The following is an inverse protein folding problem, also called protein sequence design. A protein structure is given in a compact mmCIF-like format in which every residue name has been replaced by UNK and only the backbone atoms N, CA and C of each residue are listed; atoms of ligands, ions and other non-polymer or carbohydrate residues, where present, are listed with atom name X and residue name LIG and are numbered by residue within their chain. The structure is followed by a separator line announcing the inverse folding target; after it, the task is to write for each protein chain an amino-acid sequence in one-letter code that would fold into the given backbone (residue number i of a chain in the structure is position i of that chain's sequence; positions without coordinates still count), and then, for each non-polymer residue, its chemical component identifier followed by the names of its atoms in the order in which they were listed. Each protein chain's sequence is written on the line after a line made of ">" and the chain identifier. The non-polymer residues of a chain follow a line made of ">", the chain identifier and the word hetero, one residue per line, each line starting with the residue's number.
data_IF_723506055425
#
_entry.id   IF_723506055425
#
_cell.length_a   1.000
_cell.length_b   1.000
_cell.length_c   1.000
_cell.angle_alpha   90.00
_cell.angle_beta   90.00
_cell.angle_gamma   90.00
#
_symmetry.space_group_name_H-M   'P 1'
#
loop_
_entity.id
_entity.type
_entity.pdbx_description
1 polymer ?
#
# COMPACT_ATOMS: atom_id res chain seq x y z
N UNK A 1 1.65 -4.64 -6.16
CA UNK A 1 3.11 -5.86 -7.36
C UNK A 1 1.45 -6.24 -8.35
N UNK A 2 1.14 -6.22 -9.28
CA UNK A 2 0.08 -6.53 -10.45
C UNK A 2 1.06 -7.68 -11.22
N UNK A 3 1.13 -9.21 -11.35
CA UNK A 3 1.38 -10.20 -12.23
C UNK A 3 0.43 -10.02 -13.12
N UNK A 4 -0.94 -10.00 -13.13
CA UNK A 4 -1.77 -9.73 -14.27
C UNK A 4 -2.71 -9.32 -14.39
N UNK A 5 -3.36 -9.16 -15.73
CA UNK A 5 -4.26 -7.53 -15.67
C UNK A 5 -5.62 -7.87 -14.92
N UNK A 6 -6.26 -9.37 -14.63
CA UNK A 6 -7.30 -9.55 -14.41
C UNK A 6 -7.21 -9.35 -12.14
N UNK A 7 -5.77 -9.02 -12.03
CA UNK A 7 -5.98 -9.10 -10.67
C UNK A 7 -5.62 -7.92 -10.49
N UNK A 8 -6.27 -6.89 -11.37
CA UNK A 8 -6.15 -5.39 -10.95
C UNK A 8 -7.92 -4.86 -10.11
N UNK A 9 -7.92 -5.48 -8.85
CA UNK A 9 -9.19 -5.40 -8.49
C UNK A 9 -9.06 -4.03 -7.58
N UNK A 10 -9.97 -3.22 -7.88
CA UNK A 10 -10.33 -2.01 -6.77
C UNK A 10 -10.72 -2.53 -5.41
N UNK A 11 -9.61 -2.05 -4.57
CA UNK A 11 -10.38 -2.26 -3.03
C UNK A 11 -9.85 -1.43 -1.97
N UNK A 12 -10.57 -1.12 -0.76
CA UNK A 12 -10.36 -0.01 0.03
C UNK A 12 -9.26 0.11 0.99
N UNK A 13 -8.86 -0.77 1.06
CA UNK A 13 -7.61 -1.46 1.67
C UNK A 13 -6.47 -0.31 1.17
N UNK A 14 -6.42 -0.66 -0.50
CA UNK A 14 -5.12 0.19 -1.34
C UNK A 14 -5.80 1.18 -1.38
N UNK A 15 -6.62 1.72 -1.39
CA UNK A 15 -7.04 3.31 -1.45
C UNK A 15 -6.84 3.95 -0.36
N UNK A 16 -7.01 3.39 1.00
CA UNK A 16 -6.54 3.88 2.41
C UNK A 16 -4.67 3.76 2.07
N UNK A 17 -3.97 2.71 1.87
CA UNK A 17 -2.52 2.55 1.85
C UNK A 17 -2.30 3.44 0.71
N UNK A 18 -2.26 4.37 -0.53
CA UNK A 18 -2.13 5.01 -1.34
C UNK A 18 -2.41 6.35 -0.43
N UNK A 19 -3.31 6.46 -0.06
CA UNK A 19 -3.82 7.73 0.74
C UNK A 19 -2.44 8.18 1.66
N UNK A 20 -2.14 7.35 2.09
CA UNK A 20 -1.12 6.84 3.85
C UNK A 20 0.54 7.03 3.08
N UNK A 21 0.54 6.60 1.47
CA UNK A 21 1.81 6.79 1.41
C UNK A 21 2.34 8.45 0.58
N UNK A 22 0.70 8.85 0.13
CA UNK A 22 0.93 10.46 -1.12
C UNK A 22 0.84 11.41 0.01
N UNK A 23 0.08 11.25 0.91
CA UNK A 23 -0.16 11.98 2.16
C UNK A 23 0.91 12.89 2.70
N UNK A 24 1.78 11.88 3.61
CA UNK A 24 3.18 12.75 4.09
C UNK A 24 3.81 13.32 3.01
N UNK A 25 4.22 12.66 1.83
CA UNK A 25 5.03 13.57 1.00
C UNK A 25 4.97 14.45 0.60
N UNK A 26 3.94 15.01 0.92
CA UNK A 26 2.97 16.08 0.64
C UNK A 26 3.75 17.34 1.45
N UNK A 27 3.49 16.73 2.77
CA UNK A 27 4.64 17.74 3.94
C UNK A 27 5.67 17.86 3.78
N UNK A 28 6.46 16.20 3.32
CA UNK A 28 7.92 16.55 2.90
C UNK A 28 8.98 17.28 1.93
N UNK A 29 7.47 17.13 0.75
CA UNK A 29 8.01 17.88 -0.09
C UNK A 29 7.88 19.67 -0.07
N UNK A 30 7.24 20.51 0.96
CA UNK A 30 6.82 21.54 1.73
C UNK A 30 7.89 21.69 2.35
N UNK A 31 8.14 21.10 3.05
CA UNK A 31 9.65 21.20 4.01
C UNK A 31 10.88 21.08 3.67
N UNK A 32 11.19 20.62 2.37
CA UNK A 32 12.29 20.32 1.83
C UNK A 32 12.11 21.09 -0.08
N UNK A 33 11.40 21.44 -0.20
CA UNK A 33 11.37 22.58 -1.30
C UNK A 33 10.93 23.78 -1.00
N UNK A 34 11.20 24.50 0.61
CA UNK A 34 10.26 25.50 1.08
C UNK A 34 10.80 27.00 0.24
N UNK A 35 11.81 26.99 -0.65
CA UNK A 35 11.77 28.16 -1.78
C UNK A 35 10.99 28.22 -2.78
N UNK A 36 10.67 26.95 -3.14
CA UNK A 36 9.95 26.86 -4.50
C UNK A 36 8.64 27.36 -4.15
N UNK A 37 7.44 26.77 -3.50
CA UNK A 37 6.37 27.49 -2.59
C UNK A 37 6.45 28.77 -2.13
N UNK A 38 6.17 29.98 -2.76
CA UNK A 38 6.18 30.91 -2.24
C UNK A 38 5.21 31.53 -1.34
N UNK A 39 3.92 30.49 -1.35
CA UNK A 39 2.80 31.18 -0.45
C UNK A 39 2.50 30.61 0.97
N UNK A 40 3.15 31.22 2.24
CA UNK A 40 3.34 30.19 3.04
C UNK A 40 1.65 30.26 3.77
N UNK A 41 1.05 30.85 3.39
CA UNK A 41 -0.38 30.94 3.70
C UNK A 41 -1.50 29.25 3.24
N UNK A 42 -1.05 29.11 2.00
CA UNK A 42 -1.48 27.83 1.22
C UNK A 42 -0.54 27.05 1.51
N UNK A 43 0.80 26.97 1.87
CA UNK A 43 1.65 25.97 2.31
C UNK A 43 1.34 25.33 3.99
N UNK A 44 0.81 26.46 4.40
CA UNK A 44 0.66 25.96 5.88
C UNK A 44 -0.33 25.34 6.10
N UNK A 45 -1.94 25.86 5.29
CA UNK A 45 -3.42 25.22 4.77
C UNK A 45 -3.27 23.59 4.71
N UNK A 46 -2.33 23.43 3.12
CA UNK A 46 -1.98 22.21 2.88
C UNK A 46 -1.60 21.24 3.36
N UNK A 47 -0.08 21.85 3.99
CA UNK A 47 0.48 20.70 4.85
C UNK A 47 -0.61 20.11 6.28
N UNK A 48 -1.25 20.77 6.93
CA UNK A 48 -2.66 20.58 7.87
C UNK A 48 -3.36 19.73 7.34
N UNK A 49 -3.88 20.27 6.47
CA UNK A 49 -4.72 19.08 5.29
C UNK A 49 -3.90 17.79 5.24
N UNK A 50 -3.09 17.52 4.85
CA UNK A 50 -1.79 16.80 4.57
C UNK A 50 -1.71 15.53 6.03
N UNK A 51 -1.26 16.20 7.17
CA UNK A 51 -1.36 15.59 8.45
C UNK A 51 -2.81 15.06 8.70
N UNK A 52 -3.74 16.27 8.94
CA UNK A 52 -4.82 15.47 8.99
C UNK A 52 -5.08 13.89 7.79
N UNK A 53 -5.27 13.77 6.64
CA UNK A 53 -5.48 12.96 5.94
C UNK A 53 -4.11 11.88 5.93
N UNK A 54 -3.17 11.99 6.67
CA UNK A 54 -2.22 10.86 6.89
C UNK A 54 -2.66 10.72 8.10
N UNK A 55 -3.46 11.11 9.08
CA UNK A 55 -3.81 10.50 10.35
C UNK A 55 -4.77 9.69 10.61
N UNK A 56 -5.95 10.31 8.89
CA UNK A 56 -7.14 9.65 8.95
C UNK A 56 -7.27 7.84 7.79
N UNK A 57 -6.28 8.34 7.39
CA UNK A 57 -5.80 6.83 6.32
C UNK A 57 -5.01 6.11 7.25
N UNK A 58 -4.22 6.71 8.09
CA UNK A 58 -3.84 5.71 8.76
C UNK A 58 -4.63 4.66 9.73
N UNK A 59 -5.62 6.05 10.15
CA UNK A 59 -6.95 5.16 11.56
C UNK A 59 -7.63 4.11 10.44
N UNK A 60 -8.20 4.32 9.16
CA UNK A 60 -8.63 3.49 8.36
C UNK A 60 -8.08 2.21 8.00
N UNK A 61 -6.80 2.31 7.88
CA UNK A 61 -5.99 0.62 7.98
C UNK A 61 -6.34 0.04 9.19
N UNK A 62 -5.45 0.79 10.05
CA UNK A 62 -5.50 0.80 11.39
C UNK A 62 -6.92 -0.16 11.79
N UNK A 63 -8.14 0.32 11.74
CA UNK A 63 -8.94 -0.29 12.17
C UNK A 63 -10.10 -1.27 10.75
N UNK A 64 -9.33 -1.03 9.77
CA UNK A 64 -10.28 -1.66 9.06
C UNK A 64 -11.58 -0.97 8.72
N UNK A 65 -11.84 0.20 8.40
CA UNK A 65 -13.00 1.26 8.55
C UNK A 65 -13.86 0.70 6.86
N UNK A 66 -15.14 -0.09 7.09
CA UNK A 66 -15.29 -0.16 5.76
C UNK A 66 -15.10 -1.23 4.86
N UNK A 67 -14.01 -1.74 5.31
CA UNK A 67 -13.35 -3.53 4.83
C UNK A 67 -14.38 -4.62 5.65
N UNK A 68 -14.99 -4.83 4.65
CA UNK A 68 -15.84 -5.94 5.28
C UNK A 68 -15.60 -7.01 4.22
N UNK A 69 -15.95 -8.80 4.44
CA UNK A 69 -15.65 -9.70 4.15
C UNK A 69 -15.51 -9.39 2.39
N UNK A 70 -16.47 -9.05 1.21
CA UNK A 70 -16.14 -8.75 0.12
C UNK A 70 -14.78 -7.20 0.23
N UNK A 71 -14.74 -6.68 0.31
CA UNK A 71 -13.51 -5.81 0.21
C UNK A 71 -12.14 -6.96 0.89
N UNK A 72 -12.28 -7.22 1.88
CA UNK A 72 -10.94 -8.20 2.38
C UNK A 72 -10.82 -9.33 1.47
N UNK A 73 -11.70 -10.24 0.48
CA UNK A 73 -11.51 -10.53 -0.58
C UNK A 73 -10.54 -9.75 -1.53
N UNK A 74 -11.38 -9.20 -2.46
CA UNK A 74 -10.65 -7.87 -3.11
C UNK A 74 -9.50 -7.25 -2.43
N UNK A 75 -8.71 -6.86 -1.35
CA UNK A 75 -7.85 -6.89 -0.99
C UNK A 75 -6.63 -7.82 -0.82
N UNK A 76 -7.38 -9.45 -0.90
CA UNK A 76 -6.11 -10.39 -0.63
C UNK A 76 -6.07 -11.40 -2.21
N UNK A 77 -7.10 -11.25 -2.92
CA UNK A 77 -6.85 -11.78 -4.18
C UNK A 77 -5.10 -11.38 -4.99
N UNK A 78 -4.91 -9.65 -5.07
CA UNK A 78 -3.78 -8.91 -5.62
C UNK A 78 -2.73 -9.33 -4.72
N UNK A 79 -3.07 -9.12 -3.29
CA UNK A 79 -2.17 -9.35 -2.25
C UNK A 79 -1.18 -11.11 -2.41
N UNK A 80 -1.82 -11.96 -2.18
CA UNK A 80 -1.68 -13.25 -2.65
C UNK A 80 -0.85 -13.19 -4.27
N UNK A 81 -1.41 -12.91 -5.11
CA UNK A 81 -0.79 -13.07 -6.46
C UNK A 81 0.55 -12.15 -6.53
N UNK A 82 0.24 -10.87 -5.99
CA UNK A 82 1.98 -10.11 -5.61
C UNK A 82 2.88 -11.19 -4.90
N UNK A 83 2.50 -11.95 -3.96
CA UNK A 83 3.33 -12.69 -3.19
C UNK A 83 4.16 -13.86 -4.11
N UNK A 84 2.92 -14.98 -4.44
CA UNK A 84 3.95 -15.90 -5.30
C UNK A 84 4.92 -15.04 -6.56
N UNK A 85 4.35 -13.81 -7.47
CA UNK A 85 5.50 -13.47 -7.98
C UNK A 85 6.42 -12.82 -7.49
N UNK A 86 6.60 -12.32 -6.16
CA UNK A 86 7.73 -12.02 -5.63
C UNK A 86 8.21 -13.34 -5.47
N UNK A 87 8.23 -14.32 -5.12
CA UNK A 87 8.90 -15.46 -4.46
C UNK A 87 9.42 -16.12 -5.74
N UNK A 88 8.59 -15.99 -7.01
CA UNK A 88 8.44 -16.39 -8.56
C UNK A 88 10.08 -16.07 -8.99
N UNK A 89 9.91 -14.72 -8.87
CA UNK A 89 11.30 -13.93 -9.72
C UNK A 89 12.52 -13.83 -8.71
N UNK A 90 12.27 -14.59 -7.39
CA UNK A 90 13.15 -14.36 -6.05
C UNK A 90 14.24 -15.05 -6.65
N UNK A 91 15.52 -14.79 -6.40
CA UNK A 91 16.85 -15.08 -6.90
C UNK A 91 16.83 -15.85 -5.46
N UNK A 92 16.57 -16.57 -4.95
CA UNK A 92 16.92 -16.93 -3.81
C UNK A 92 17.83 -18.00 -3.01
N UNK A 93 18.77 -17.83 -2.33
CA UNK A 93 19.89 -18.94 -2.39
C UNK A 93 19.80 -19.87 -1.21
N UNK A 94 19.40 -19.21 -0.05
CA UNK A 94 18.90 -20.27 1.20
C UNK A 94 18.26 -21.24 1.30
N UNK A 95 18.48 -22.99 0.65
CA UNK A 95 17.65 -23.83 1.03
C UNK A 95 16.39 -23.62 2.58
N UNK A 96 16.49 -23.19 3.48
CA UNK A 96 15.22 -23.24 4.41
C UNK A 96 14.34 -22.05 3.37
N UNK A 97 14.75 -20.91 2.99
CA UNK A 97 14.18 -19.75 2.47
C UNK A 97 13.52 -20.25 1.43
N UNK A 98 14.21 -21.29 0.44
CA UNK A 98 13.70 -22.05 -0.91
C UNK A 98 12.45 -22.70 -0.57
N UNK A 99 12.55 -23.63 0.27
CA UNK A 99 11.65 -24.61 1.17
C UNK A 99 9.92 -23.52 1.35
N UNK A 100 10.44 -22.43 2.44
CA UNK A 100 9.30 -21.63 2.62
C UNK A 100 8.93 -20.92 1.16
N UNK A 101 9.76 -20.80 0.28
CA UNK A 101 8.93 -19.42 -0.66
C UNK A 101 8.01 -21.12 -1.56
N UNK A 102 8.38 -22.47 -1.54
CA UNK A 102 7.47 -23.08 -2.34
C UNK A 102 6.33 -23.50 -1.49
N UNK A 103 6.21 -23.23 -0.12
CA UNK A 103 4.94 -23.63 0.93
C UNK A 103 4.31 -21.94 0.41
N UNK A 104 4.61 -20.79 0.38
CA UNK A 104 3.99 -19.46 0.10
C UNK A 104 3.14 -19.74 -1.40
N UNK A 105 3.61 -20.43 -2.55
CA UNK A 105 2.89 -20.20 -3.59
C UNK A 105 1.75 -22.10 -3.64
N UNK A 106 2.28 -22.39 -3.08
CA UNK A 106 1.11 -24.10 -2.72
C UNK A 106 0.20 -23.16 -2.22
N UNK A 107 0.58 -22.63 -0.92
CA UNK A 107 -1.20 -21.51 0.10
C UNK A 107 -1.63 -20.96 -0.50
N UNK A 108 -0.73 -19.87 -1.16
CA UNK A 108 -1.19 -18.65 -1.49
C UNK A 108 -1.89 -18.69 -3.15
N UNK A 109 -1.95 -19.86 -3.76
CA UNK A 109 -2.65 -19.92 -4.93
C UNK A 109 -3.97 -21.24 -4.58
N UNK A 110 -3.65 -21.05 -4.04
CA UNK A 110 -5.37 -22.53 -2.80
C UNK A 110 -6.22 -21.94 -2.22
N UNK A 111 -5.80 -20.07 -1.87
CA UNK A 111 -6.81 -19.06 -1.02
C UNK A 111 -7.62 -18.78 -2.10
#
# INVERSE_FOLDING_TARGET
>A
MVDRIENIIFNLNQFYMAGLMAAPMIVVEILMMDKMYANRKFNVLITGLAIGASLIFFLCVRYQVGVKDVQFLKSMIPHHAGAVLMVEEGKLEDPEVKKQAQDIISSQKKE
#
